data_IF_195402117791
#
_entry.id   IF_195402117791
#
_cell.length_a   1.000
_cell.length_b   1.000
_cell.length_c   1.000
_cell.angle_alpha   90.00
_cell.angle_beta   90.00
_cell.angle_gamma   90.00
#
_symmetry.space_group_name_H-M   'P 1'
#
loop_
_entity.id
_entity.type
_entity.pdbx_description
1 polymer ?
#
# COMPACT_ATOMS: atom_id res chain seq x y z
N UNK A 1 -2.77 6.44 10.26
CA UNK A 1 -2.93 5.72 8.87
C UNK A 1 -3.47 4.93 8.76
N UNK A 2 -5.36 4.71 8.48
CA UNK A 2 -5.26 2.89 8.04
C UNK A 2 -4.88 2.49 6.69
N UNK A 3 -4.14 1.03 6.95
CA UNK A 3 -4.13 0.38 5.88
C UNK A 3 -5.59 -0.39 5.59
N UNK A 4 -5.83 -0.47 4.69
CA UNK A 4 -6.52 -0.75 3.98
C UNK A 4 -6.35 -2.47 3.82
N UNK A 5 -6.83 -3.87 4.22
CA UNK A 5 -5.99 -4.82 4.30
C UNK A 5 -6.38 -5.31 2.66
N UNK A 6 -7.40 -5.21 2.30
CA UNK A 6 -7.74 -6.08 1.05
C UNK A 6 -6.59 -4.79 -0.37
N UNK A 7 -6.53 -3.86 -0.04
CA UNK A 7 -6.39 -2.89 -1.52
C UNK A 7 -4.68 -2.83 -0.88
N UNK A 8 -4.30 -2.41 0.02
CA UNK A 8 -2.70 -1.48 -0.04
C UNK A 8 -1.83 -3.05 0.01
N UNK A 9 -1.95 -3.88 0.91
CA UNK A 9 -0.78 -5.05 0.04
C UNK A 9 -1.37 -5.32 -1.62
N UNK A 10 -1.56 -5.35 -1.89
CA UNK A 10 -1.98 -5.43 -3.66
C UNK A 10 -1.13 -4.35 -4.55
N UNK A 11 -1.44 -2.67 -3.62
CA UNK A 11 -1.28 -1.73 -4.50
C UNK A 11 0.38 -2.04 -4.64
N UNK A 12 0.67 -2.05 -2.82
CA UNK A 12 2.22 -1.64 -3.18
C UNK A 12 3.24 -3.25 -3.56
N UNK A 13 2.35 -4.20 -3.88
CA UNK A 13 2.96 -5.52 -4.53
C UNK A 13 3.17 -5.01 -6.23
N UNK A 14 1.90 -4.21 -6.76
CA UNK A 14 1.95 -4.16 -8.33
C UNK A 14 3.37 -2.91 -8.31
N UNK A 15 3.23 -1.74 -7.64
CA UNK A 15 4.42 -0.97 -7.84
C UNK A 15 5.96 -1.40 -7.89
N UNK A 16 5.89 -2.21 -7.17
CA UNK A 16 7.23 -3.13 -7.17
C UNK A 16 7.73 -3.35 -8.15
N UNK A 17 7.26 -3.29 -9.32
CA UNK A 17 7.51 -4.15 -10.60
C UNK A 17 6.88 -4.71 -11.85
N UNK A 18 7.17 -4.48 -12.79
CA UNK A 18 6.30 -4.80 -14.28
C UNK A 18 6.02 -5.98 -14.37
N UNK A 19 6.69 -6.74 -14.03
CA UNK A 19 6.25 -8.37 -14.29
C UNK A 19 5.10 -8.99 -13.26
N UNK A 20 5.45 -8.57 -11.93
CA UNK A 20 4.09 -9.08 -10.96
C UNK A 20 2.82 -8.76 -11.29
N UNK A 21 2.78 -7.07 -11.63
CA UNK A 21 1.46 -6.07 -12.27
C UNK A 21 0.62 -7.09 -12.72
N UNK A 22 0.97 -7.41 -13.83
CA UNK A 22 0.33 -7.62 -14.80
C UNK A 22 -0.86 -9.69 -14.44
N UNK A 23 -0.08 -9.81 -14.09
CA UNK A 23 -0.13 -11.34 -13.60
C UNK A 23 -1.11 -11.78 -12.38
N UNK A 24 -0.60 -11.06 -10.92
CA UNK A 24 -1.77 -11.06 -10.03
C UNK A 24 -2.26 -9.89 -9.30
N UNK A 25 -2.53 -8.63 -9.88
CA UNK A 25 -3.49 -7.99 -9.81
C UNK A 25 -4.76 -8.03 -9.83
N UNK A 26 -5.10 -8.72 -11.42
CA UNK A 26 -6.45 -8.99 -11.50
C UNK A 26 -6.79 -10.37 -10.68
N UNK A 27 -5.96 -11.73 -10.44
CA UNK A 27 -5.98 -12.48 -9.96
C UNK A 27 -6.79 -12.70 -8.77
N UNK A 28 -8.16 -12.85 -8.75
CA UNK A 28 -9.34 -12.76 -7.64
C UNK A 28 -8.56 -14.38 -6.74
N UNK A 29 -8.82 -15.35 -8.05
CA UNK A 29 -8.54 -16.67 -7.14
C UNK A 29 -6.87 -16.74 -5.94
N UNK A 30 -5.71 -16.39 -6.37
CA UNK A 30 -4.91 -15.76 -6.27
C UNK A 30 -4.89 -15.52 -4.83
N UNK A 31 -5.45 -14.25 -4.78
CA UNK A 31 -6.04 -13.33 -3.46
C UNK A 31 -6.58 -14.06 -2.39
N UNK A 32 -7.82 -15.23 -2.96
CA UNK A 32 -8.24 -15.62 -2.05
C UNK A 32 -7.62 -16.67 -1.45
N UNK A 33 -7.13 -17.59 -2.12
CA UNK A 33 -5.56 -18.75 -2.02
C UNK A 33 -4.32 -18.29 -0.73
N UNK A 34 -4.16 -17.31 -1.00
CA UNK A 34 -3.29 -16.27 -0.31
C UNK A 34 -4.03 -15.80 1.38
N UNK A 35 -4.90 -15.58 1.61
CA UNK A 35 -5.84 -14.70 2.73
C UNK A 35 -6.32 -16.64 3.00
N UNK A 36 -6.66 -16.94 2.67
CA UNK A 36 -6.89 -18.60 3.20
C UNK A 36 -6.01 -19.27 4.08
N UNK A 37 -4.67 -19.26 3.00
CA UNK A 37 -3.22 -19.74 3.98
C UNK A 37 -2.91 -18.82 5.42
N UNK A 38 -3.22 -17.83 4.76
CA UNK A 38 -2.42 -16.71 6.21
C UNK A 38 -3.92 -16.62 7.02
N UNK A 39 -4.82 -16.65 7.11
CA UNK A 39 -6.09 -17.02 8.51
C UNK A 39 -5.64 -18.54 8.62
N UNK A 40 -5.53 -19.08 8.23
CA UNK A 40 -5.14 -21.18 8.57
C UNK A 40 -4.21 -20.93 9.07
N UNK A 41 -2.95 -19.65 9.00
CA UNK A 41 -1.78 -20.27 10.08
C UNK A 41 -1.76 -19.32 11.40
N UNK A 42 -3.11 -18.48 11.25
CA UNK A 42 -3.34 -16.98 12.83
C UNK A 42 -1.94 -16.61 12.25
N UNK A 43 -0.87 -16.02 11.14
CA UNK A 43 -0.42 -15.48 11.15
C UNK A 43 -0.43 -13.89 11.39
N UNK A 44 0.16 -12.66 11.92
CA UNK A 44 0.63 -11.96 12.32
C UNK A 44 0.48 -11.15 10.95
N UNK A 45 -0.65 -9.80 10.90
CA UNK A 45 -0.37 -8.92 9.73
C UNK A 45 0.74 -8.67 8.99
N UNK A 46 1.81 -8.08 9.58
CA UNK A 46 3.16 -7.86 9.10
C UNK A 46 3.58 -9.18 8.02
N UNK A 47 3.54 -10.21 8.68
CA UNK A 47 3.85 -11.35 7.61
C UNK A 47 3.08 -11.92 6.45
N UNK A 48 2.14 -10.80 6.11
CA UNK A 48 1.10 -10.48 5.02
C UNK A 48 2.22 -10.51 3.66
N UNK A 49 3.18 -9.97 3.61
CA UNK A 49 4.15 -10.12 2.28
C UNK A 49 5.08 -11.24 2.46
N UNK A 50 5.26 -11.51 3.36
CA UNK A 50 6.05 -13.49 3.61
C UNK A 50 5.15 -14.10 2.85
N UNK A 51 3.90 -14.20 2.74
CA UNK A 51 2.85 -15.00 2.07
C UNK A 51 2.80 -14.97 0.56
N UNK A 52 2.46 -13.58 0.83
CA UNK A 52 3.10 -12.98 -0.84
C UNK A 52 4.17 -13.81 -1.83
N UNK A 53 5.55 -14.29 -0.91
CA UNK A 53 6.68 -14.79 -1.54
C UNK A 53 7.37 -13.72 -1.57
N UNK A 54 6.99 -12.20 -2.05
CA UNK A 54 8.41 -11.13 -1.76
C UNK A 54 8.37 -10.12 -1.17
N UNK A 55 9.05 -10.25 0.49
CA UNK A 55 9.08 -9.36 1.66
C UNK A 55 8.83 -8.19 0.54
N UNK A 56 8.32 -6.87 1.08
CA UNK A 56 8.11 -5.48 0.60
C UNK A 56 8.72 -4.46 1.72
N UNK A 57 10.14 -4.02 1.52
CA UNK A 57 10.59 -3.06 2.54
C UNK A 57 9.17 -1.95 2.41
N UNK A 58 8.59 -1.72 1.51
CA UNK A 58 7.52 -0.34 2.35
C UNK A 58 6.76 -1.07 2.89
N UNK A 59 6.12 -1.76 2.45
CA UNK A 59 4.85 -2.73 3.54
C UNK A 59 5.54 -2.34 4.72
N UNK A 60 6.51 -3.22 5.24
CA UNK A 60 7.36 -3.53 6.10
C UNK A 60 7.54 -1.60 7.18
N UNK A 61 7.86 -0.80 6.51
CA UNK A 61 7.86 0.49 6.47
C UNK A 61 7.12 1.25 7.51
N UNK A 62 5.83 1.19 6.45
CA UNK A 62 4.16 1.83 6.77
C UNK A 62 3.71 0.70 7.63
N UNK A 63 3.82 -0.37 8.25
CA UNK A 63 3.48 -0.99 9.44
C UNK A 63 3.83 -0.89 10.33
N UNK A 64 4.99 -0.23 10.40
CA UNK A 64 6.10 0.52 12.01
C UNK A 64 5.82 1.99 12.38
N UNK A 65 4.96 2.42 11.01
CA UNK A 65 4.44 4.18 10.97
C UNK A 65 3.27 3.83 11.64
N UNK A 66 2.53 3.36 12.60
CA UNK A 66 1.06 3.19 12.42
C UNK A 66 0.08 4.54 12.53
N UNK A 67 1.14 5.54 13.90
CA UNK A 67 0.38 6.74 13.71
C UNK A 67 0.78 7.73 12.83
N UNK A 68 0.41 9.00 12.90
CA UNK A 68 0.83 9.96 12.10
C UNK A 68 2.15 10.29 12.88
N UNK A 69 3.24 10.79 12.14
CA UNK A 69 4.42 10.89 12.68
C UNK A 69 5.56 11.59 11.92
N UNK A 70 6.68 11.48 12.45
CA UNK A 70 7.69 12.31 11.56
C UNK A 70 7.75 11.99 10.03
N UNK A 71 7.89 10.50 9.74
CA UNK A 71 7.57 10.08 8.89
C UNK A 71 6.58 10.29 7.58
N UNK A 72 5.50 10.11 8.25
CA UNK A 72 4.30 10.60 7.11
C UNK A 72 4.01 12.30 7.13
N UNK A 73 4.75 12.90 8.13
CA UNK A 73 5.28 14.34 7.47
C UNK A 73 6.32 14.62 7.05
N UNK A 74 7.32 13.99 6.30
CA UNK A 74 8.13 14.12 5.54
C UNK A 74 7.54 13.76 3.97
N UNK A 75 6.26 13.22 3.80
CA UNK A 75 5.69 12.71 2.67
C UNK A 75 4.38 13.89 2.26
N UNK A 76 4.56 14.76 3.09
CA UNK A 76 3.48 16.24 2.57
C UNK A 76 3.98 17.34 2.19
N UNK A 77 3.43 17.89 1.77
CA UNK A 77 3.93 19.33 1.29
C UNK A 77 3.78 20.26 2.49
N UNK A 78 4.70 21.06 2.95
CA UNK A 78 4.19 22.16 3.54
C UNK A 78 3.29 23.16 2.83
N UNK A 79 2.88 24.66 3.55
CA UNK A 79 1.99 24.94 3.57
C UNK A 79 2.96 26.35 2.59
N UNK A 80 4.14 26.31 3.03
CA UNK A 80 4.99 27.36 2.34
C UNK A 80 5.02 26.34 0.80
N UNK A 81 5.47 25.53 0.15
CA UNK A 81 5.76 24.68 -0.77
C UNK A 81 3.66 24.31 -1.47
N UNK A 82 3.11 24.47 -0.92
CA UNK A 82 1.94 24.77 -1.65
C UNK A 82 1.30 26.17 -2.15
N UNK A 83 2.11 26.52 -1.39
CA UNK A 83 1.96 28.43 -2.03
C UNK A 83 2.55 28.81 -2.92
N UNK A 84 3.67 28.37 -3.02
CA UNK A 84 4.52 28.16 -3.78
C UNK A 84 4.43 28.01 -5.60
N UNK A 85 3.17 26.45 -5.56
CA UNK A 85 3.10 26.32 -6.99
C UNK A 85 2.48 27.27 -7.72
N UNK A 86 2.76 27.61 -8.48
CA UNK A 86 2.49 28.30 -9.91
C UNK A 86 1.69 27.98 -11.01
N UNK A 87 1.35 26.49 -11.07
CA UNK A 87 0.90 25.65 -12.41
C UNK A 87 -0.62 25.78 -11.76
N UNK A 88 -1.08 25.48 -13.09
CA UNK A 88 -3.05 25.86 -12.88
C UNK A 88 -3.33 23.56 -12.47
N UNK A 89 -3.98 23.59 -11.48
CA UNK A 89 -4.10 22.16 -10.90
C UNK A 89 -5.68 22.16 -11.31
N UNK A 90 -6.05 20.77 -11.70
CA UNK A 90 -7.45 20.29 -11.86
C UNK A 90 -7.00 19.00 -10.87
N UNK A 91 -8.36 19.44 -10.34
CA UNK A 91 -8.11 17.90 -9.39
C UNK A 91 -9.55 17.33 -9.65
N UNK A 92 -9.89 16.12 -10.13
CA UNK A 92 -10.84 15.30 -10.46
C UNK A 92 -11.06 14.01 -9.46
N UNK A 93 -11.98 14.05 -8.78
CA UNK A 93 -12.41 13.01 -7.95
C UNK A 93 -14.31 12.50 -8.06
N UNK A 94 -14.35 11.57 -7.22
CA UNK A 94 -15.50 10.71 -7.59
C UNK A 94 -15.95 10.43 -5.87
N UNK A 95 -17.49 10.69 -5.82
CA UNK A 95 -17.77 10.25 -4.41
C UNK A 95 -18.41 9.06 -4.57
N UNK A 96 -18.51 8.39 -3.53
CA UNK A 96 -18.94 6.52 -3.52
C UNK A 96 -19.62 7.05 -2.99
#
# INVERSE_FOLDING_TARGET
>A
MNLFYTYDPRWLMIVRGRALQDKIFADGGFWSALTRRWFAAHAPFKELDTYLGDPSPIFQTWITHRTQDTYWDNHRPTPDQYAALSIPILSITGTL
#
